data_IF_874898123141
#
_entry.id   IF_874898123141
#
_cell.length_a   1.000
_cell.length_b   1.000
_cell.length_c   1.000
_cell.angle_alpha   90.00
_cell.angle_beta   90.00
_cell.angle_gamma   90.00
#
_symmetry.space_group_name_H-M   'P 1'
#
loop_
_entity.id
_entity.type
_entity.pdbx_description
1 polymer ?
#
# COMPACT_ATOMS: atom_id res chain seq x y z
N UNK A 1 -9.45 7.44 8.21
CA UNK A 1 -9.21 6.93 8.98
C UNK A 1 -8.80 7.49 10.11
N UNK A 2 -8.69 6.17 10.95
CA UNK A 2 -7.63 6.80 12.08
C UNK A 2 -6.68 5.06 12.36
N UNK A 3 -5.60 5.03 12.38
CA UNK A 3 -4.46 4.22 12.80
C UNK A 3 -4.09 4.60 14.31
N UNK A 4 -4.15 3.21 15.43
CA UNK A 4 -3.52 3.34 16.69
C UNK A 4 -2.78 2.07 17.03
N UNK A 5 -1.46 2.38 17.27
CA UNK A 5 -0.77 1.85 18.00
C UNK A 5 -1.17 1.37 19.51
N UNK A 6 -1.17 0.22 19.64
CA UNK A 6 -2.07 -0.29 20.73
C UNK A 6 -0.83 -1.53 21.66
N UNK A 7 0.06 -2.15 20.88
CA UNK A 7 1.18 -2.80 21.81
C UNK A 7 2.40 -2.03 21.91
N UNK A 8 2.92 -2.39 22.86
CA UNK A 8 4.40 -2.07 22.55
C UNK A 8 5.27 -2.87 22.09
N UNK A 9 5.19 -3.54 20.66
CA UNK A 9 6.19 -3.95 19.61
C UNK A 9 6.32 -3.59 18.62
N UNK A 10 7.46 -3.20 18.62
CA UNK A 10 8.07 -3.05 17.06
C UNK A 10 7.57 -3.44 15.84
N UNK A 11 7.33 -2.45 14.63
CA UNK A 11 6.15 -2.61 13.65
C UNK A 11 6.49 -1.63 12.61
N UNK A 12 5.54 -1.81 11.81
CA UNK A 12 5.72 -0.91 10.64
C UNK A 12 3.85 -1.07 10.59
N UNK A 13 3.24 0.07 10.23
CA UNK A 13 1.72 0.12 9.28
C UNK A 13 1.85 0.00 8.22
N UNK A 14 2.66 -0.19 6.81
CA UNK A 14 2.72 -0.66 5.96
C UNK A 14 3.96 -1.89 5.52
N UNK A 15 3.58 -2.56 4.58
CA UNK A 15 4.77 -3.37 3.93
C UNK A 15 4.38 -4.02 2.48
N UNK A 16 4.36 -2.95 2.01
CA UNK A 16 4.18 -3.25 0.05
C UNK A 16 4.45 -3.44 -0.49
N UNK A 17 4.34 -4.63 -1.07
CA UNK A 17 4.83 -5.51 -2.27
C UNK A 17 4.55 -4.74 -4.09
N UNK A 18 5.88 -4.84 -4.47
CA UNK A 18 5.22 -4.02 -5.92
C UNK A 18 6.49 -4.52 -7.19
N UNK A 19 6.70 -4.90 -8.08
CA UNK A 19 7.29 -5.13 -9.04
C UNK A 19 7.20 -3.95 -10.24
N UNK A 20 8.05 -3.74 -10.94
CA UNK A 20 8.55 -2.20 -11.76
C UNK A 20 6.90 -2.13 -12.34
N UNK A 21 6.62 -3.00 -13.11
CA UNK A 21 5.57 -2.82 -14.16
C UNK A 21 4.10 -2.12 -13.53
N UNK A 22 4.24 -2.88 -12.42
CA UNK A 22 2.87 -2.51 -11.85
C UNK A 22 2.24 -1.16 -11.28
N UNK A 23 1.33 -0.80 -11.65
CA UNK A 23 0.83 0.48 -11.41
C UNK A 23 -0.51 0.02 -10.11
N UNK A 24 0.54 -0.12 -8.58
CA UNK A 24 -0.02 -0.42 -7.82
C UNK A 24 0.97 0.27 -6.58
N UNK A 25 -0.02 0.34 -5.21
CA UNK A 25 0.56 1.01 -3.95
C UNK A 25 -0.41 1.42 -2.73
N UNK A 26 0.01 1.94 -1.85
CA UNK A 26 -0.83 2.22 -0.54
C UNK A 26 -0.78 3.64 -0.74
N UNK A 27 -2.10 4.29 -0.39
CA UNK A 27 -2.21 5.55 -0.29
C UNK A 27 -3.48 5.77 0.65
N UNK A 28 -2.88 6.69 1.75
CA UNK A 28 -3.66 6.74 2.57
C UNK A 28 -3.64 8.60 2.92
N UNK A 29 -5.15 9.10 2.92
CA UNK A 29 -5.31 10.25 2.59
C UNK A 29 -5.73 10.44 3.83
N UNK A 30 -6.20 11.78 4.34
CA UNK A 30 -6.78 12.22 5.67
C UNK A 30 -6.97 11.18 6.23
N UNK A 31 -6.16 11.00 6.83
CA UNK A 31 -5.58 9.89 8.15
C UNK A 31 -5.25 10.54 9.72
N UNK A 32 -5.10 9.68 10.22
CA UNK A 32 -4.28 10.00 11.68
C UNK A 32 -3.68 8.87 12.50
N UNK A 33 -2.50 8.84 13.15
CA UNK A 33 -1.58 7.55 13.70
C UNK A 33 -1.27 8.33 14.74
N UNK A 34 -1.49 7.30 15.45
CA UNK A 34 -1.63 7.72 17.29
C UNK A 34 -1.39 6.46 17.80
N UNK A 35 -1.05 6.95 19.48
CA UNK A 35 -1.07 5.61 20.36
C UNK A 35 0.08 5.88 20.73
N UNK A 36 0.73 4.57 21.56
CA UNK A 36 1.91 4.32 22.53
C UNK A 36 2.77 3.49 21.95
N UNK A 37 4.46 3.68 22.58
CA UNK A 37 5.62 3.09 22.23
C UNK A 37 5.81 3.62 20.20
N UNK A 38 6.68 2.71 19.89
CA UNK A 38 7.22 3.38 18.62
C UNK A 38 6.54 2.26 16.86
N UNK A 39 6.59 2.98 16.21
CA UNK A 39 6.39 2.13 14.39
C UNK A 39 6.87 2.88 13.50
N UNK A 40 7.15 1.80 13.14
CA UNK A 40 7.24 2.75 11.33
C UNK A 40 5.89 2.87 10.66
N UNK A 41 6.43 3.92 9.90
CA UNK A 41 5.20 4.35 8.49
C UNK A 41 5.15 3.13 7.62
N UNK A 42 5.87 2.46 7.09
CA UNK A 42 6.35 1.62 6.35
C UNK A 42 7.80 0.49 6.14
N UNK A 43 7.75 -0.87 5.93
CA UNK A 43 9.03 -1.53 5.08
C UNK A 43 8.98 -1.84 3.57
N UNK A 44 9.96 -1.83 3.18
CA UNK A 44 10.12 -2.21 1.58
C UNK A 44 10.39 -3.63 1.71
N UNK A 45 9.35 -4.39 1.39
CA UNK A 45 9.09 -5.78 1.24
C UNK A 45 9.71 -5.99 -0.01
N UNK A 46 9.30 -5.50 -0.90
CA UNK A 46 10.18 -5.52 -2.22
C UNK A 46 10.68 -3.95 -2.91
N UNK A 47 11.42 -4.49 -3.74
CA UNK A 47 12.30 -3.40 -4.35
C UNK A 47 11.24 -1.99 -5.15
N UNK A 48 9.91 -2.03 -5.55
CA UNK A 48 9.28 -0.77 -6.28
C UNK A 48 8.31 -0.78 -5.15
N UNK A 49 8.58 -0.87 -4.17
CA UNK A 49 7.77 -0.31 -2.73
C UNK A 49 7.15 1.04 -2.89
N UNK A 50 5.61 1.03 -2.90
CA UNK A 50 5.25 2.08 -2.93
C UNK A 50 4.16 2.69 -2.32
N UNK A 51 4.36 3.63 -0.92
CA UNK A 51 3.33 4.07 -0.32
C UNK A 51 3.34 5.35 0.15
N UNK A 52 1.98 5.78 -0.06
CA UNK A 52 2.18 7.65 0.72
C UNK A 52 1.27 7.93 1.37
N UNK A 53 1.33 9.13 2.23
CA UNK A 53 0.55 9.28 3.45
C UNK A 53 0.15 10.78 2.71
N UNK A 54 -0.70 11.21 2.87
CA UNK A 54 -0.92 12.79 2.32
C UNK A 54 -2.54 12.57 3.44
N UNK A 55 -2.01 14.73 3.57
CA UNK A 55 -3.17 14.99 4.59
C UNK A 55 -3.35 14.37 6.04
N UNK A 56 -1.94 13.44 6.40
CA UNK A 56 -2.18 12.66 7.62
C UNK A 56 -1.57 13.32 8.87
N UNK A 57 -1.87 13.48 10.18
CA UNK A 57 -1.80 13.39 11.40
C UNK A 57 -0.99 12.96 11.99
N UNK A 58 0.19 12.80 12.28
CA UNK A 58 1.10 11.95 13.11
C UNK A 58 1.82 12.41 14.47
N UNK A 59 0.85 11.58 15.37
CA UNK A 59 2.07 11.74 16.77
C UNK A 59 3.26 11.11 17.44
N UNK A 60 3.81 11.52 18.19
CA UNK A 60 5.23 11.15 17.94
C UNK A 60 5.31 9.51 18.20
N UNK A 61 4.41 8.80 18.10
CA UNK A 61 4.28 7.64 17.92
C UNK A 61 5.28 7.06 16.69
N UNK A 62 5.10 7.95 15.71
CA UNK A 62 6.06 7.43 14.49
C UNK A 62 7.63 7.41 15.16
N UNK A 63 8.33 6.30 14.43
CA UNK A 63 9.80 6.35 14.39
C UNK A 63 10.33 7.91 14.07
N UNK A 64 11.71 8.27 14.36
CA UNK A 64 12.44 9.22 13.68
C UNK A 64 12.90 9.17 11.90
N UNK A 65 13.19 7.76 11.90
CA UNK A 65 13.48 7.35 10.74
C UNK A 65 11.87 7.30 9.98
N UNK A 66 11.19 6.81 10.21
CA UNK A 66 9.94 6.62 9.75
C UNK A 66 9.99 5.50 8.79
N UNK A 67 11.02 5.22 8.05
CA UNK A 67 10.71 3.91 6.97
C UNK A 67 11.87 2.94 7.39
N UNK A 68 12.31 1.67 6.87
CA UNK A 68 12.43 1.00 6.55
C UNK A 68 13.06 0.35 5.52
N UNK A 69 13.72 -0.17 4.82
CA UNK A 69 14.08 -0.33 3.33
C UNK A 69 15.16 -2.18 3.50
N UNK A 70 15.34 -2.56 4.66
CA UNK A 70 16.17 -3.14 5.23
C UNK A 70 17.63 -3.14 5.07
N UNK A 71 18.21 -1.90 5.00
CA UNK A 71 19.15 -0.97 4.48
C UNK A 71 19.31 -2.17 3.11
N UNK A 72 19.18 -2.09 2.11
CA UNK A 72 19.22 -2.55 0.97
C UNK A 72 19.49 -1.63 -0.62
N UNK A 73 20.47 -1.41 -0.67
CA UNK A 73 20.69 -0.21 -1.63
C UNK A 73 20.08 -0.52 -3.13
N UNK A 74 19.80 -1.15 -2.97
CA UNK A 74 18.69 -1.38 -4.74
C UNK A 74 17.37 -1.17 -4.52
N UNK A 75 16.84 -1.05 -2.92
CA UNK A 75 15.58 -0.05 -2.88
C UNK A 75 15.30 1.38 -2.87
N UNK A 76 16.53 1.98 -2.00
CA UNK A 76 16.68 3.29 -1.73
C UNK A 76 17.00 4.26 -3.24
N UNK A 77 17.10 3.29 -4.49
CA UNK A 77 16.78 3.95 -5.74
C UNK A 77 15.40 3.28 -6.29
N UNK A 78 14.83 2.81 -5.77
CA UNK A 78 13.69 2.02 -6.34
C UNK A 78 12.14 2.23 -5.70
N UNK A 79 12.47 2.29 -4.15
CA UNK A 79 11.22 2.57 -3.59
C UNK A 79 10.53 4.35 -3.56
N UNK A 80 9.08 4.00 -3.75
CA UNK A 80 8.42 4.84 -3.79
C UNK A 80 7.75 5.55 -2.07
N UNK A 81 8.53 6.18 -1.66
CA UNK A 81 8.30 6.19 0.00
C UNK A 81 7.38 8.10 0.00
N UNK A 82 6.53 8.71 0.40
CA UNK A 82 5.81 9.83 -0.02
C UNK A 82 5.37 10.52 1.09
N UNK A 83 5.69 11.88 1.36
CA UNK A 83 4.92 12.36 2.72
C UNK A 83 4.32 13.40 2.12
N UNK A 84 3.08 13.70 2.21
CA UNK A 84 2.29 15.27 1.50
C UNK A 84 1.63 15.89 2.58
N UNK A 85 1.84 17.16 3.04
CA UNK A 85 0.87 17.45 3.91
C UNK A 85 0.97 16.98 4.82
N UNK A 86 1.81 16.25 5.73
CA UNK A 86 1.45 15.73 6.80
C UNK A 86 1.57 16.44 8.20
N UNK A 87 0.81 16.39 9.16
CA UNK A 87 1.16 17.24 10.24
C UNK A 87 1.36 16.97 11.55
N UNK A 88 2.32 17.26 12.48
CA UNK A 88 2.25 16.73 13.97
C UNK A 88 3.62 16.44 14.23
N UNK A 89 3.82 16.15 15.63
CA UNK A 89 4.72 15.89 16.15
C UNK A 89 5.35 14.38 15.50
N UNK A 90 4.98 13.50 14.96
CA UNK A 90 5.21 12.52 14.21
C UNK A 90 5.70 12.53 12.53
N UNK A 91 5.47 14.02 11.92
CA UNK A 91 5.46 14.43 10.96
C UNK A 91 6.58 14.87 10.78
N UNK A 92 7.61 15.41 11.40
CA UNK A 92 8.84 15.80 11.05
C UNK A 92 9.65 14.30 10.43
N UNK A 93 10.17 15.14 9.24
CA UNK A 93 11.23 14.72 8.19
C UNK A 93 12.59 14.75 8.64
N UNK A 94 13.20 15.80 9.27
CA UNK A 94 14.31 15.69 9.56
C UNK A 94 15.36 14.97 9.88
N UNK A 95 14.64 13.52 10.04
CA UNK A 95 15.59 12.00 10.38
C UNK A 95 15.25 11.19 8.98
N UNK A 96 14.21 11.89 8.09
CA UNK A 96 14.00 10.91 7.28
C UNK A 96 15.28 10.18 6.44
N UNK A 97 15.15 8.82 5.75
CA UNK A 97 16.27 8.29 4.85
C UNK A 97 16.16 9.11 3.45
N UNK A 98 17.42 9.56 3.05
CA UNK A 98 17.41 9.86 1.63
C UNK A 98 16.49 9.88 0.39
N UNK A 99 16.18 8.63 0.69
CA UNK A 99 15.26 7.88 -0.60
C UNK A 99 13.60 8.30 0.07
N UNK A 100 13.06 8.67 1.02
CA UNK A 100 12.05 9.36 1.61
C UNK A 100 11.94 10.23 0.97
N UNK A 101 10.67 10.93 0.19
CA UNK A 101 10.64 12.15 -0.71
C UNK A 101 9.24 12.99 0.09
N UNK A 102 9.79 14.24 0.62
CA UNK A 102 8.45 15.53 0.71
C UNK A 102 7.77 15.62 -0.77
N UNK A 103 6.47 14.90 -0.42
CA UNK A 103 6.34 15.19 -1.95
C UNK A 103 5.51 16.81 -2.71
N UNK A 104 5.56 17.01 -3.41
CA UNK A 104 4.93 18.41 -4.09
C UNK A 104 3.53 18.01 -4.44
N UNK A 105 2.64 19.07 -4.99
CA UNK A 105 1.27 19.27 -5.15
C UNK A 105 1.37 17.88 -6.88
N UNK A 106 2.63 18.21 -7.56
CA UNK A 106 2.35 18.13 -8.43
C UNK A 106 2.74 16.32 -8.90
N UNK A 107 4.06 16.04 -7.75
CA UNK A 107 4.22 14.70 -7.26
C UNK A 107 2.82 13.68 -7.17
N UNK A 108 2.07 14.23 -6.00
CA UNK A 108 1.26 13.29 -5.71
C UNK A 108 -0.18 13.62 -6.15
N UNK A 109 -0.33 14.29 -7.15
CA UNK A 109 -1.89 14.99 -7.65
C UNK A 109 -2.31 13.45 -8.52
N UNK A 110 -1.66 12.36 -9.06
CA UNK A 110 -2.18 11.62 -9.93
C UNK A 110 -2.32 10.79 -8.96
N UNK A 111 -1.64 10.29 -7.59
CA UNK A 111 -2.34 9.25 -6.10
C UNK A 111 -3.74 9.92 -5.79
N UNK A 112 -3.54 10.78 -5.64
CA UNK A 112 -4.73 11.50 -4.95
C UNK A 112 -6.53 11.38 -5.73
N UNK A 113 -6.36 10.82 -6.73
CA UNK A 113 -7.54 10.57 -8.09
C UNK A 113 -8.40 9.15 -7.80
N UNK A 114 -9.61 9.33 -7.81
CA UNK A 114 -10.02 8.08 -8.23
C UNK A 114 -9.81 7.02 -8.81
N UNK A 115 -9.18 7.76 -10.25
CA UNK A 115 -8.65 6.76 -11.44
C UNK A 115 -7.30 5.50 -10.55
N UNK A 116 -6.93 6.37 -10.26
CA UNK A 116 -5.47 5.73 -9.25
C UNK A 116 -6.01 4.34 -8.20
N UNK A 117 -7.22 4.22 -8.23
CA UNK A 117 -7.68 2.66 -7.36
C UNK A 117 -9.32 2.47 -8.63
N UNK A 118 -8.84 2.87 -9.88
CA UNK A 118 -9.79 2.68 -11.07
C UNK A 118 -11.62 2.43 -10.39
N UNK A 119 -11.26 3.79 -10.02
CA UNK A 119 -12.96 4.05 -9.24
C UNK A 119 -14.45 4.42 -9.76
N UNK A 120 -13.51 4.86 -10.98
CA UNK A 120 -15.11 4.66 -12.33
C UNK A 120 -15.72 3.37 -11.85
N UNK A 121 -14.97 2.50 -11.98
CA UNK A 121 -15.54 1.19 -12.64
C UNK A 121 -16.26 0.65 -11.60
N UNK A 122 -16.08 1.00 -10.48
CA UNK A 122 -17.12 0.31 -8.85
C UNK A 122 -17.75 1.56 -8.02
N UNK A 123 -17.58 2.74 -8.50
CA UNK A 123 -18.16 3.50 -7.67
C UNK A 123 -19.73 3.91 -8.68
N UNK A 124 -19.27 3.36 -9.96
CA UNK A 124 -20.46 3.22 -10.61
C UNK A 124 -21.63 2.19 -11.09
N UNK A 125 -20.84 0.96 -10.99
CA UNK A 125 -21.34 -0.10 -10.82
C UNK A 125 -22.79 -0.33 -10.41
N UNK A 126 -23.25 0.36 -9.50
CA UNK A 126 -24.89 0.21 -9.21
C UNK A 126 -25.79 0.62 -10.10
N UNK A 127 -26.10 1.31 -11.17
CA UNK A 127 -26.27 1.43 -12.42
C UNK A 127 -26.37 0.40 -13.40
N UNK A 128 -25.50 -0.49 -13.76
CA UNK A 128 -25.75 -1.62 -15.18
C UNK A 128 -25.83 -2.97 -14.49
N UNK A 129 -26.71 -3.85 -14.30
CA UNK A 129 -26.38 -4.95 -14.32
C UNK A 129 -26.32 -5.33 -15.73
N UNK A 130 -25.12 -5.37 -16.35
CA UNK A 130 -25.42 -7.31 -17.33
C UNK A 130 -24.17 -7.66 -17.25
N UNK A 131 -24.16 -8.84 -17.18
CA UNK A 131 -22.84 -9.53 -16.90
C UNK A 131 -21.66 -10.14 -18.47
N UNK A 132 -20.84 -10.70 -18.50
CA UNK A 132 -19.24 -11.19 -17.94
C UNK A 132 -18.37 -10.98 -18.48
N UNK A 133 -17.36 -9.90 -18.11
CA UNK A 133 -15.94 -9.77 -18.21
C UNK A 133 -15.32 -10.32 -17.14
N UNK A 134 -14.29 -11.51 -17.46
CA UNK A 134 -13.33 -11.62 -16.33
C UNK A 134 -12.86 -9.85 -15.89
N UNK A 135 -12.83 -10.39 -14.47
CA UNK A 135 -12.69 -9.22 -13.07
C UNK A 135 -10.61 -8.88 -13.21
N UNK A 136 -10.38 -8.08 -13.37
CA UNK A 136 -8.69 -8.08 -13.60
C UNK A 136 -8.53 -8.32 -12.38
N UNK A 137 -7.59 -8.73 -11.62
CA UNK A 137 -7.24 -9.21 -10.20
C UNK A 137 -6.30 -8.13 -9.51
N UNK A 138 -6.85 -7.05 -9.01
CA UNK A 138 -6.88 -6.39 -7.77
C UNK A 138 -7.90 -5.92 -6.42
N UNK A 139 -8.61 -6.64 -6.31
CA UNK A 139 -9.50 -6.33 -5.34
C UNK A 139 -8.29 -7.29 -4.13
N UNK A 140 -8.23 -7.08 -3.20
CA UNK A 140 -7.84 -7.98 -1.46
C UNK A 140 -9.11 -7.74 -0.83
N UNK A 141 -9.59 -8.82 -0.91
CA UNK A 141 -10.26 -9.37 0.31
C UNK A 141 -9.52 -9.94 1.48
N UNK A 142 -9.95 -9.36 2.64
CA UNK A 142 -9.58 -9.78 3.76
C UNK A 142 -10.46 -11.07 4.34
N UNK A 143 -9.99 -12.35 4.70
CA UNK A 143 -9.93 -13.36 5.60
C UNK A 143 -10.41 -15.05 4.85
N UNK A 144 -10.15 -15.77 5.24
CA UNK A 144 -10.84 -17.17 5.11
C UNK A 144 -9.85 -18.07 4.71
N UNK A 145 -9.35 -18.80 5.76
CA UNK A 145 -8.46 -19.69 5.58
C UNK A 145 -8.87 -21.49 5.00
N UNK A 146 -7.92 -22.30 5.13
CA UNK A 146 -8.27 -23.65 4.78
C UNK A 146 -8.24 -24.14 3.26
N UNK A 147 -6.87 -24.19 2.27
CA UNK A 147 -6.83 -25.93 1.14
C UNK A 147 -8.46 -26.15 1.03
N UNK A 148 -8.79 -26.32 -0.77
CA UNK A 148 -9.15 -26.92 -1.21
C UNK A 148 -8.67 -26.74 -2.33
N UNK A 149 -7.74 -27.85 -3.06
CA UNK A 149 -7.63 -28.83 -4.49
C UNK A 149 -8.57 -28.68 -5.38
N UNK A 150 -8.68 -28.17 -6.19
CA UNK A 150 -9.96 -27.57 -7.69
C UNK A 150 -8.99 -28.57 -8.44
N UNK A 151 -9.36 -30.06 -8.65
CA UNK A 151 -8.91 -30.99 -10.13
C UNK A 151 -9.98 -30.02 -10.72
N UNK A 152 -9.60 -29.98 -12.10
CA UNK A 152 -10.84 -29.56 -13.42
C UNK A 152 -10.94 -31.17 -13.64
N UNK A 153 -12.01 -32.03 -13.61
CA UNK A 153 -13.01 -32.99 -14.28
C UNK A 153 -12.84 -32.21 -15.64
N UNK A 154 -11.90 -33.37 -16.70
CA UNK A 154 -12.74 -33.97 -17.65
C UNK A 154 -12.43 -33.29 -18.69
N UNK A 155 -10.97 -33.16 -19.46
CA UNK A 155 -10.97 -33.13 -21.25
C UNK A 155 -10.08 -34.39 -21.25
N UNK A 156 -10.49 -35.33 -22.43
CA UNK A 156 -10.63 -36.32 -22.62
C UNK A 156 -9.10 -36.76 -23.15
N UNK A 157 -8.76 -38.04 -22.54
CA UNK A 157 -6.81 -38.74 -23.01
C UNK A 157 -7.75 -39.23 -24.78
N UNK A 158 -6.57 -38.76 -25.32
CA UNK A 158 -6.44 -39.17 -26.59
C UNK A 158 -5.83 -40.92 -26.34
N UNK A 159 -5.87 -41.54 -26.83
CA UNK A 159 -4.54 -42.54 -26.84
C UNK A 159 -3.85 -43.19 -28.06
N UNK A 160 -2.78 -43.16 -27.78
CA UNK A 160 -2.05 -43.33 -29.24
C UNK A 160 -2.21 -45.15 -29.63
N UNK A 161 -2.93 -45.43 -30.87
CA UNK A 161 -2.43 -46.57 -31.47
C UNK A 161 -3.35 -46.24 -32.73
#
# INVERSE_FOLDING_TARGET
MRIEKVQDRDGAVTAQVRSYEENTGFVFMNCSIGGNGRILLGRAWDNYSRVIFAFTSMSNVIARQGWNDFNNPSRDRTVFYGEYKCIGTGADMSMRPSYVQRLSDAQVSPFLIASYIDGDQWRFGHQVAETPARLPAKVFRPGGGRNTRVVPSGCSEHPDR
#
